data_IF_135632172308
#
_entry.id   IF_135632172308
#
_cell.length_a   1.000
_cell.length_b   1.000
_cell.length_c   1.000
_cell.angle_alpha   90.00
_cell.angle_beta   90.00
_cell.angle_gamma   90.00
#
_symmetry.space_group_name_H-M   'P 1'
#
loop_
_entity.id
_entity.type
_entity.pdbx_description
1 polymer ?
#
# COMPACT_ATOMS: atom_id res chain seq x y z
N UNK A 1 8.33 -18.28 2.64
CA UNK A 1 8.70 -16.53 2.13
C UNK A 1 10.19 -15.94 1.42
N UNK A 2 11.01 -16.89 1.24
CA UNK A 2 12.05 -16.37 0.60
C UNK A 2 11.91 -17.00 -0.80
N UNK A 3 11.42 -18.32 -1.24
CA UNK A 3 11.35 -19.25 -2.28
C UNK A 3 9.54 -18.22 -2.98
N UNK A 4 8.73 -18.02 -2.04
CA UNK A 4 7.87 -16.81 -2.39
C UNK A 4 7.89 -15.64 -3.02
N UNK A 5 8.93 -15.10 -2.64
CA UNK A 5 9.50 -13.87 -2.55
C UNK A 5 10.09 -14.14 -3.63
N UNK A 6 10.93 -14.82 -4.26
CA UNK A 6 11.50 -15.19 -5.95
C UNK A 6 10.59 -15.37 -6.74
N UNK A 7 9.51 -16.17 -6.31
CA UNK A 7 8.46 -16.89 -7.13
C UNK A 7 7.67 -15.15 -7.55
N UNK A 8 7.16 -14.49 -6.59
CA UNK A 8 6.27 -13.47 -7.06
C UNK A 8 7.03 -12.31 -7.65
N UNK A 9 8.78 -11.85 -7.46
CA UNK A 9 9.78 -11.37 -8.33
C UNK A 9 9.77 -12.05 -9.76
N UNK A 10 9.97 -13.23 -10.39
CA UNK A 10 9.64 -13.84 -11.30
C UNK A 10 8.18 -13.43 -12.10
N UNK A 11 7.14 -13.74 -11.69
CA UNK A 11 6.15 -13.34 -11.84
C UNK A 11 5.88 -11.96 -12.37
N UNK A 12 6.46 -10.75 -11.71
CA UNK A 12 6.06 -9.72 -11.40
C UNK A 12 6.54 -9.11 -12.92
N UNK A 13 8.28 -9.58 -12.81
CA UNK A 13 8.87 -9.55 -14.10
C UNK A 13 8.87 -9.88 -15.75
N UNK A 14 8.06 -10.87 -15.12
CA UNK A 14 7.45 -11.57 -16.24
C UNK A 14 5.72 -10.63 -16.97
N UNK A 15 5.44 -10.39 -15.91
CA UNK A 15 4.19 -8.82 -16.21
C UNK A 15 4.38 -7.64 -17.19
N UNK A 16 5.81 -7.54 -16.17
CA UNK A 16 6.25 -6.14 -16.65
C UNK A 16 6.45 -6.06 -18.33
N UNK A 17 7.05 -7.20 -18.47
CA UNK A 17 7.58 -7.50 -20.08
C UNK A 17 6.68 -7.68 -20.94
N UNK A 18 5.23 -8.32 -20.43
CA UNK A 18 4.37 -8.21 -21.04
C UNK A 18 3.13 -7.40 -21.43
N UNK A 19 3.18 -6.29 -20.12
CA UNK A 19 2.39 -5.50 -20.30
C UNK A 19 2.65 -3.59 -20.83
N UNK A 20 4.42 -3.78 -20.82
CA UNK A 20 4.80 -3.13 -20.73
C UNK A 20 4.89 -1.37 -20.11
N UNK A 21 4.46 -1.77 -19.44
CA UNK A 21 4.06 -0.27 -18.12
C UNK A 21 4.03 -0.70 -16.69
N UNK A 22 5.19 -0.67 -16.06
CA UNK A 22 5.01 -0.79 -14.26
C UNK A 22 6.28 0.23 -13.86
N UNK A 23 6.45 0.13 -13.10
CA UNK A 23 7.50 0.52 -12.12
C UNK A 23 8.06 -0.45 -10.71
N UNK A 24 8.82 -1.20 -11.79
CA UNK A 24 9.76 -2.64 -11.50
C UNK A 24 10.55 -2.15 -10.27
N UNK A 25 11.05 -1.26 -9.47
CA UNK A 25 11.60 -1.06 -8.48
C UNK A 25 11.03 -0.99 -7.52
N UNK A 26 9.87 -0.30 -7.67
CA UNK A 26 8.80 0.15 -6.73
C UNK A 26 7.97 -1.43 -5.91
N UNK A 27 8.30 -1.91 -7.04
CA UNK A 27 7.27 -3.11 -6.74
C UNK A 27 7.77 -4.34 -6.30
N UNK A 28 9.31 -4.56 -6.72
CA UNK A 28 10.77 -5.12 -6.06
C UNK A 28 10.46 -4.69 -4.49
N UNK A 29 10.62 -3.19 -4.05
CA UNK A 29 10.58 -3.25 -2.90
C UNK A 29 9.56 -3.42 -1.83
N UNK A 30 8.83 -3.68 -2.19
CA UNK A 30 7.13 -4.30 -1.35
C UNK A 30 6.82 -5.57 -1.21
N UNK A 31 7.68 -6.74 -2.34
CA UNK A 31 7.23 -8.09 -2.06
C UNK A 31 7.49 -8.95 -0.72
N UNK A 32 8.28 -8.90 0.22
CA UNK A 32 8.20 -9.10 1.14
C UNK A 32 7.48 -8.77 2.69
N UNK A 33 7.17 -7.85 2.33
CA UNK A 33 6.28 -7.24 2.93
C UNK A 33 4.85 -7.54 2.79
N UNK A 34 4.25 -7.82 1.03
CA UNK A 34 3.33 -8.33 0.97
C UNK A 34 2.82 -9.93 1.41
N UNK A 35 4.01 -10.34 1.16
CA UNK A 35 3.67 -11.64 1.55
C UNK A 35 3.36 -11.87 3.06
N UNK A 36 4.35 -10.92 3.81
CA UNK A 36 4.49 -11.22 5.07
C UNK A 36 3.03 -10.59 5.74
N UNK A 37 2.27 -9.52 4.96
CA UNK A 37 1.22 -9.24 5.26
C UNK A 37 0.25 -10.29 4.79
N UNK A 38 0.04 -10.88 3.95
CA UNK A 38 -1.03 -11.96 3.50
C UNK A 38 -0.95 -13.66 4.34
N UNK A 39 0.36 -13.78 5.09
CA UNK A 39 0.73 -14.89 4.90
C UNK A 39 0.66 -15.25 7.04
N UNK A 40 0.92 -14.20 7.35
CA UNK A 40 1.40 -13.99 8.88
C UNK A 40 0.49 -12.62 9.45
N UNK A 41 -0.32 -11.69 9.19
CA UNK A 41 -0.50 -10.84 9.57
C UNK A 41 -1.73 -10.71 9.44
N UNK A 42 -2.22 -10.42 7.88
CA UNK A 42 -3.99 -9.76 7.95
C UNK A 42 -4.86 -11.02 8.20
N UNK A 43 -5.85 -10.73 8.58
CA UNK A 43 -6.76 -11.64 9.09
C UNK A 43 -8.30 -11.65 7.97
N UNK A 44 -9.03 -12.50 7.95
CA UNK A 44 -10.13 -12.19 6.86
C UNK A 44 -11.00 -11.05 6.89
N UNK A 45 -11.20 -10.52 8.16
CA UNK A 45 -11.67 -9.57 8.40
C UNK A 45 -10.86 -7.60 8.28
N UNK A 46 -9.77 -7.93 8.00
CA UNK A 46 -8.71 -6.84 7.60
C UNK A 46 -8.94 -6.56 6.30
N UNK A 47 -8.66 -5.10 5.48
CA UNK A 47 -8.86 -4.78 4.36
C UNK A 47 -7.39 -3.86 4.03
N UNK A 48 -6.80 -4.57 3.13
CA UNK A 48 -5.45 -3.81 2.67
C UNK A 48 -6.05 -2.99 1.18
N UNK A 49 -4.84 -1.81 1.46
CA UNK A 49 -4.88 -1.08 0.43
C UNK A 49 -3.51 -0.44 -0.04
N UNK A 50 -3.56 -0.55 -1.32
CA UNK A 50 -2.09 -0.38 -1.82
C UNK A 50 -2.34 0.90 -2.08
N UNK A 51 -1.87 2.03 -1.50
CA UNK A 51 -2.01 3.50 -2.13
C UNK A 51 -0.97 3.66 -3.31
N UNK A 52 0.26 3.19 -3.46
CA UNK A 52 1.35 3.29 -4.64
C UNK A 52 0.84 2.76 -5.41
N UNK A 53 -0.01 2.75 -6.67
CA UNK A 53 -0.93 1.83 -7.10
C UNK A 53 -0.29 1.69 -8.20
N UNK A 54 0.65 2.52 -8.71
CA UNK A 54 1.91 2.58 -10.22
C UNK A 54 2.53 1.46 -9.75
N UNK A 55 2.37 0.15 -8.94
CA UNK A 55 3.30 -1.10 -8.32
C UNK A 55 2.81 -1.79 -7.99
N UNK A 56 1.03 -2.12 -8.85
CA UNK A 56 0.01 -2.61 -8.50
C UNK A 56 0.31 -4.59 -8.63
N UNK A 57 1.31 -4.73 -9.65
CA UNK A 57 1.40 -6.04 -10.09
C UNK A 57 1.66 -7.00 -9.42
N UNK A 58 2.87 -6.99 -8.09
CA UNK A 58 3.07 -8.21 -7.06
C UNK A 58 2.09 -8.08 -6.19
N UNK A 59 0.72 -7.12 -5.89
CA UNK A 59 -0.55 -7.24 -5.24
C UNK A 59 -1.07 -8.05 -6.21
N UNK A 60 -1.89 -7.93 -7.42
CA UNK A 60 -2.60 -8.46 -8.35
C UNK A 60 -2.21 -10.09 -8.38
N UNK A 61 -1.31 -10.24 -8.97
CA UNK A 61 -0.21 -11.70 -8.92
C UNK A 61 -0.61 -12.28 -7.37
N UNK A 62 -0.22 -11.68 -5.99
CA UNK A 62 -0.26 -12.43 -4.83
C UNK A 62 -1.96 -12.46 -4.70
N UNK A 63 -2.78 -12.08 -5.24
CA UNK A 63 -4.09 -12.74 -5.11
C UNK A 63 -4.63 -13.28 -6.13
N UNK A 64 -4.33 -13.44 -7.39
CA UNK A 64 -4.10 -14.45 -7.93
C UNK A 64 -3.62 -15.78 -8.17
N UNK A 65 -2.86 -15.94 -7.31
CA UNK A 65 -2.28 -17.30 -6.10
C UNK A 65 -3.24 -17.27 -5.56
N UNK A 66 -3.93 -16.53 -4.84
CA UNK A 66 -5.07 -17.10 -3.50
C UNK A 66 -6.71 -17.32 -4.54
N UNK A 67 -6.57 -17.11 -5.19
CA UNK A 67 -7.75 -17.72 -6.55
C UNK A 67 -9.06 -16.47 -6.91
N UNK A 68 -8.31 -14.97 -6.15
CA UNK A 68 -8.74 -13.76 -6.82
C UNK A 68 -8.39 -13.30 -8.38
N UNK A 69 -9.19 -12.70 -8.60
CA UNK A 69 -8.90 -12.02 -10.45
C UNK A 69 -8.92 -10.65 -10.90
N UNK A 70 -8.54 -9.84 -9.82
CA UNK A 70 -8.11 -8.50 -10.17
C UNK A 70 -7.59 -8.28 -11.60
N UNK A 71 -7.92 -7.37 -11.93
CA UNK A 71 -7.40 -6.25 -13.04
C UNK A 71 -6.24 -6.20 -12.60
N UNK A 72 -5.25 -6.78 -13.70
CA UNK A 72 -3.02 -6.17 -13.80
C UNK A 72 -3.43 -4.82 -14.79
N UNK A 73 -2.76 -3.65 -13.95
CA UNK A 73 -3.01 -2.14 -13.78
C UNK A 73 -2.13 -1.88 -13.12
N UNK A 74 -1.75 -0.77 -13.83
CA UNK A 74 -0.71 0.32 -13.00
C UNK A 74 -1.71 1.58 -12.21
N UNK A 75 -3.13 1.45 -12.43
CA UNK A 75 -3.90 2.03 -11.60
C UNK A 75 -4.91 1.39 -10.95
N UNK A 76 -5.02 1.38 -9.86
CA UNK A 76 -6.41 -0.07 -9.02
C UNK A 76 -7.62 1.00 -9.02
N UNK A 77 -8.52 0.01 -9.74
CA UNK A 77 -10.08 0.81 -9.25
C UNK A 77 -10.68 -0.65 -8.31
N UNK A 78 -11.50 -0.10 -7.71
CA UNK A 78 -12.04 -0.54 -6.81
C UNK A 78 -12.95 -1.60 -7.13
N UNK A 79 -12.08 -3.15 -6.66
CA UNK A 79 -12.96 -4.46 -6.94
C UNK A 79 -12.90 -5.23 -5.59
N UNK A 80 -13.65 -4.93 -4.85
CA UNK A 80 -14.04 -5.40 -3.11
C UNK A 80 -14.10 -7.33 -3.75
N UNK A 81 -14.71 -7.72 -4.69
CA UNK A 81 -14.71 -9.20 -4.73
C UNK A 81 -13.29 -9.93 -5.01
N UNK A 82 -12.55 -9.48 -5.45
CA UNK A 82 -11.27 -9.31 -5.89
C UNK A 82 -10.06 -9.14 -4.95
N UNK A 83 -10.41 -8.68 -4.06
CA UNK A 83 -9.86 -7.90 -2.92
C UNK A 83 -8.92 -6.26 -3.22
N UNK A 84 -9.71 -5.68 -3.46
CA UNK A 84 -8.86 -4.47 -4.43
C UNK A 84 -10.21 -3.74 -3.57
N UNK A 85 -9.75 -2.65 -2.41
CA UNK A 85 -10.69 -2.09 -1.34
C UNK A 85 -10.82 -0.46 -1.84
N UNK A 86 -9.84 -0.32 -2.85
CA UNK A 86 -9.97 1.65 -2.69
C UNK A 86 -9.69 1.70 -4.13
N UNK A 87 -9.84 2.61 -5.16
CA UNK A 87 -9.67 3.08 -6.36
C UNK A 87 -8.40 3.79 -5.60
N UNK A 88 -7.14 3.59 -6.27
CA UNK A 88 -5.78 4.42 -6.24
C UNK A 88 -4.74 4.14 -7.37
N UNK A 89 -4.05 5.66 -7.47
CA UNK A 89 -3.02 5.63 -7.92
C UNK A 89 -2.37 7.30 -7.87
N UNK A 90 -3.39 7.93 -7.35
CA UNK A 90 -2.86 9.37 -7.58
C UNK A 90 -2.27 9.11 -5.56
N UNK A 91 -1.00 10.19 -5.79
CA UNK A 91 -0.07 9.32 -4.66
C UNK A 91 -0.80 10.38 -3.29
N UNK A 92 -0.52 9.81 -2.00
CA UNK A 92 -1.17 10.09 -1.05
C UNK A 92 -2.78 10.34 -1.28
N UNK A 93 -3.29 9.69 -1.44
CA UNK A 93 -4.61 9.54 -1.85
C UNK A 93 -5.40 7.86 -1.25
N UNK A 94 -4.74 7.26 -1.01
CA UNK A 94 -4.86 6.15 -0.41
C UNK A 94 -5.28 6.08 0.88
N UNK A 95 -3.94 6.69 1.45
CA UNK A 95 -4.45 7.08 3.34
C UNK A 95 -5.73 7.83 3.65
N UNK A 96 -6.10 8.89 3.08
CA UNK A 96 -7.00 9.44 3.50
C UNK A 96 -8.00 8.51 3.54
N UNK A 97 -8.31 8.01 2.20
CA UNK A 97 -9.36 7.01 1.87
C UNK A 97 -9.55 5.85 2.89
N UNK A 98 -8.35 5.36 3.37
CA UNK A 98 -8.11 4.22 4.87
C UNK A 98 -8.63 4.77 5.98
N UNK A 99 -7.96 5.91 5.88
CA UNK A 99 -8.52 6.75 7.28
C UNK A 99 -9.86 6.41 7.67
N UNK A 100 -10.41 6.91 6.43
CA UNK A 100 -11.89 7.20 6.23
C UNK A 100 -12.75 5.88 6.61
N UNK A 101 -12.37 4.77 6.34
CA UNK A 101 -12.89 3.42 6.09
C UNK A 101 -11.97 2.82 7.66
N UNK A 102 -11.25 3.19 8.09
CA UNK A 102 -10.96 2.98 9.56
C UNK A 102 -12.51 3.53 10.88
N UNK A 103 -12.85 5.00 10.05
CA UNK A 103 -12.91 5.97 11.56
C UNK A 103 -14.75 5.46 10.98
N UNK A 104 -15.07 5.32 9.75
CA UNK A 104 -16.64 4.20 9.39
C UNK A 104 -16.84 3.04 10.06
N UNK A 105 -15.90 1.81 10.27
CA UNK A 105 -16.27 0.95 10.87
C UNK A 105 -15.63 0.99 12.48
N UNK A 106 -14.98 1.69 13.01
CA UNK A 106 -14.59 2.09 14.33
C UNK A 106 -15.97 2.87 15.24
N UNK A 107 -16.88 3.39 14.12
CA UNK A 107 -18.08 3.82 14.58
C UNK A 107 -19.37 3.12 14.54
N UNK A 108 -18.94 2.30 13.37
CA UNK A 108 -20.27 1.15 12.93
C UNK A 108 -20.01 -0.16 14.32
N UNK A 109 -18.78 -0.15 14.95
CA UNK A 109 -18.49 -1.10 15.60
C UNK A 109 -18.20 -2.18 14.57
N UNK A 110 -17.65 -2.02 13.68
CA UNK A 110 -17.63 -3.33 12.61
C UNK A 110 -15.91 -3.47 12.81
N UNK A 111 -15.86 -5.42 13.49
CA UNK A 111 -14.05 -6.04 13.50
C UNK A 111 -13.06 -5.37 12.31
N UNK A 112 -12.09 -5.63 12.42
CA UNK A 112 -10.47 -6.11 11.43
C UNK A 112 -9.98 -4.44 11.45
N UNK A 113 -9.18 -4.51 10.69
CA UNK A 113 -7.99 -3.34 10.57
C UNK A 113 -8.41 -2.82 8.96
N UNK A 114 -8.33 -1.55 8.83
CA UNK A 114 -7.61 -1.38 7.60
C UNK A 114 -6.29 -1.30 7.29
N UNK A 115 -5.24 -1.77 6.58
CA UNK A 115 -4.12 -1.71 6.65
C UNK A 115 -4.08 -0.74 5.24
N UNK A 116 -2.99 0.42 5.16
CA UNK A 116 -2.64 1.12 3.84
C UNK A 116 -1.12 0.82 3.55
N UNK A 117 -0.55 0.41 2.67
CA UNK A 117 0.68 1.05 2.75
C UNK A 117 0.86 1.98 1.26
N UNK A 118 1.65 2.56 2.15
CA UNK A 118 2.06 3.83 1.25
C UNK A 118 3.58 3.82 0.75
N UNK A 119 4.25 4.80 -0.26
CA UNK A 119 5.58 5.12 -0.46
C UNK A 119 6.09 6.40 0.46
N UNK A 120 7.37 6.31 0.62
CA UNK A 120 7.79 7.42 1.30
C UNK A 120 8.00 8.79 -0.14
N UNK A 121 8.20 8.63 -0.77
CA UNK A 121 7.18 9.90 -1.61
C UNK A 121 6.23 10.33 -1.44
N UNK A 122 4.68 9.36 -1.13
CA UNK A 122 3.72 9.91 -0.72
C UNK A 122 3.75 10.35 0.55
N UNK A 123 5.02 10.63 1.71
CA UNK A 123 4.88 11.16 2.51
C UNK A 123 5.77 13.06 2.73
N UNK A 124 5.92 13.16 0.95
CA UNK A 124 5.98 14.32 0.83
C UNK A 124 4.66 15.23 0.80
N UNK A 125 3.25 14.49 0.38
CA UNK A 125 2.10 15.24 -0.37
C UNK A 125 1.81 15.40 1.19
N UNK A 126 0.67 16.42 1.59
CA UNK A 126 0.13 16.93 2.46
C UNK A 126 -0.98 16.03 3.70
N UNK A 127 -1.57 15.70 2.34
CA UNK A 127 -2.65 14.56 3.04
C UNK A 127 -2.37 13.62 3.64
N UNK A 128 -1.14 13.06 3.27
CA UNK A 128 -0.66 11.93 4.24
C UNK A 128 -0.72 12.57 5.97
N UNK A 129 0.15 13.67 6.11
CA UNK A 129 -0.09 13.78 7.63
C UNK A 129 -1.71 15.06 7.95
N UNK A 130 -2.11 15.31 6.66
CA UNK A 130 -3.81 15.52 7.66
C UNK A 130 -4.65 14.34 7.67
N UNK A 131 -4.16 12.70 7.16
CA UNK A 131 -4.89 12.10 7.71
C UNK A 131 -4.38 11.28 9.12
N UNK A 132 -3.14 11.33 9.03
CA UNK A 132 -2.43 11.12 10.64
C UNK A 132 -3.26 12.24 11.34
N UNK A 133 -3.31 13.25 11.28
CA UNK A 133 -3.99 14.49 12.13
C UNK A 133 -5.54 13.53 12.44
N UNK A 134 -6.36 13.30 11.45
CA UNK A 134 -7.53 12.92 11.80
C UNK A 134 -7.06 11.50 12.26
N UNK A 135 -6.56 10.56 12.41
CA UNK A 135 -6.47 9.30 12.66
C UNK A 135 -5.80 9.40 14.38
N UNK A 136 -5.10 10.20 14.75
CA UNK A 136 -4.75 10.36 15.98
C UNK A 136 -6.21 11.11 16.48
N UNK A 137 -6.42 12.33 16.24
CA UNK A 137 -7.55 12.81 16.81
C UNK A 137 -8.99 11.52 17.34
N UNK A 138 -9.04 10.70 16.11
CA UNK A 138 -9.89 9.87 16.33
C UNK A 138 -9.27 8.29 16.93
N UNK A 139 -8.06 8.23 17.72
CA UNK A 139 -7.79 7.15 18.18
C UNK A 139 -7.89 6.09 17.22
N UNK A 140 -7.77 6.26 15.94
CA UNK A 140 -8.07 4.84 14.94
C UNK A 140 -6.95 3.88 15.21
N UNK A 141 -6.89 3.10 16.43
CA UNK A 141 -6.49 1.67 16.62
C UNK A 141 -7.00 0.73 15.82
N UNK A 142 -7.53 0.54 14.79
CA UNK A 142 -7.74 -0.23 13.62
C UNK A 142 -7.00 0.48 12.35
N UNK A 143 -6.69 1.21 12.37
CA UNK A 143 -5.78 1.73 11.05
C UNK A 143 -4.32 0.94 11.55
N UNK A 144 -3.76 0.45 10.80
CA UNK A 144 -2.00 0.31 10.45
C UNK A 144 -1.98 1.04 8.93
N UNK A 145 -0.84 1.85 9.25
CA UNK A 145 0.15 2.46 8.03
C UNK A 145 1.60 1.81 8.15
N UNK A 146 2.07 1.25 6.68
CA UNK A 146 3.08 0.92 6.44
C UNK A 146 3.32 1.56 5.40
N UNK A 147 4.84 2.01 5.62
CA UNK A 147 5.68 2.95 4.26
C UNK A 147 6.79 2.19 3.97
N UNK A 148 6.78 2.14 2.74
CA UNK A 148 7.81 1.60 2.03
C UNK A 148 9.02 2.86 2.16
N UNK A 149 9.62 2.20 2.37
CA UNK A 149 11.20 3.83 2.72
C UNK A 149 11.98 3.22 2.06
N UNK A 150 11.82 3.04 0.82
CA UNK A 150 13.36 2.56 -0.42
C UNK A 150 14.41 3.82 -0.52
N UNK A 151 14.05 4.93 -0.10
CA UNK A 151 14.48 6.27 -0.72
C UNK A 151 15.26 6.73 -2.21
N UNK A 152 13.84 6.22 -2.95
CA UNK A 152 13.75 6.12 -3.90
C UNK A 152 12.53 6.56 -4.31
N UNK A 153 12.52 7.96 -5.43
CA UNK A 153 11.30 7.75 -6.09
C UNK A 153 11.41 8.07 -7.71
N UNK A 154 10.55 8.37 -8.73
CA UNK A 154 10.71 7.62 -10.00
C UNK A 154 11.73 8.61 -10.42
N UNK A 155 11.67 9.94 -10.35
CA UNK A 155 13.11 10.83 -10.87
C UNK A 155 14.38 11.29 -10.60
N UNK A 156 14.34 10.52 -8.63
CA UNK A 156 15.72 11.01 -8.13
C UNK A 156 15.72 10.31 -6.63
N UNK A 157 16.64 10.54 -6.19
CA UNK A 157 16.59 9.81 -4.79
C UNK A 157 15.56 10.93 -4.06
N UNK A 158 15.00 9.90 -2.71
CA UNK A 158 14.29 11.30 -2.10
C UNK A 158 14.45 12.57 -1.50
N UNK A 159 16.32 12.33 -1.14
CA UNK A 159 16.38 13.89 -0.52
C UNK A 159 16.80 14.51 -1.35
N UNK A 160 16.91 14.37 -2.63
CA UNK A 160 16.99 15.05 -3.69
C UNK A 160 15.96 15.91 -4.18
N UNK A 161 14.98 15.42 -4.01
CA UNK A 161 13.85 15.59 -4.48
C UNK A 161 12.90 16.61 -3.36
N UNK A 162 12.98 16.37 -1.76
CA UNK A 162 12.48 16.68 -1.02
C UNK A 162 12.67 16.01 0.77
N UNK A 163 13.71 16.57 1.49
CA UNK A 163 14.07 15.74 1.96
C UNK A 163 13.00 15.79 3.25
N UNK A 164 13.06 14.66 3.85
CA UNK A 164 11.68 14.26 4.67
C UNK A 164 12.53 13.43 6.13
N UNK A 165 13.78 13.54 6.18
CA UNK A 165 14.20 13.09 7.26
C UNK A 165 13.67 12.72 8.51
N UNK A 166 14.15 11.83 9.14
CA UNK A 166 13.17 10.94 10.01
C UNK A 166 11.81 10.93 10.42
N UNK A 167 11.22 10.19 9.17
CA UNK A 167 10.27 9.64 9.06
C UNK A 167 9.71 9.32 10.10
N UNK A 168 10.09 8.13 11.00
CA UNK A 168 9.98 7.63 11.65
C UNK A 168 9.58 8.26 13.64
N UNK A 169 10.42 9.46 13.35
CA UNK A 169 9.96 10.45 14.52
C UNK A 169 8.63 11.57 14.13
N UNK A 170 8.36 12.00 12.88
CA UNK A 170 7.35 12.49 12.52
C UNK A 170 6.30 11.83 12.69
N UNK A 171 6.28 10.27 12.41
CA UNK A 171 5.15 9.47 12.59
C UNK A 171 4.59 9.27 13.75
N UNK A 172 5.55 9.50 15.00
CA UNK A 172 5.21 9.15 16.68
C UNK A 172 4.79 10.33 16.78
N UNK A 173 5.08 11.15 16.45
CA UNK A 173 4.10 12.58 17.08
C UNK A 173 2.91 12.46 16.45
N UNK A 174 2.14 11.11 16.01
CA UNK A 174 0.92 11.29 15.63
C UNK A 174 0.49 9.95 16.90
#
# INVERSE_FOLDING_TARGET
>A
LIDDAAHLRKATFKAFIEHGEAHLGGSFSMIESLIALYEEILTPSDKFILSKAHVSFPLCLLLRERGLNPNLTTHLEIDSENGIYATTGSLGHGLPIGTGMALARKRRRIGGRIVVMISDGECQEGTTWESLLIAAHHRLDNLLVLVDYNKIQALSRLDDALAIDSLAEKFRAF
#
